data_IF_782399581762
#
_entry.id   IF_782399581762
#
_cell.length_a   1.000
_cell.length_b   1.000
_cell.length_c   1.000
_cell.angle_alpha   90.00
_cell.angle_beta   90.00
_cell.angle_gamma   90.00
#
_symmetry.space_group_name_H-M   'P 1'
#
loop_
_entity.id
_entity.type
_entity.pdbx_description
1 polymer ?
#
# COMPACT_ATOMS: atom_id res chain seq x y z
N UNK A 1 5.18 51.99 37.97
CA UNK A 1 3.43 51.88 37.28
C UNK A 1 3.96 50.11 37.23
N UNK A 2 2.42 49.38 37.61
CA UNK A 2 2.42 48.04 37.66
C UNK A 2 2.09 47.64 36.44
N UNK A 3 2.64 46.69 35.32
CA UNK A 3 2.53 46.19 34.18
C UNK A 3 1.00 45.15 34.37
N UNK A 4 -0.29 45.57 33.29
CA UNK A 4 -1.38 44.89 33.46
C UNK A 4 -1.07 43.27 33.13
N UNK A 5 -0.90 41.83 34.03
CA UNK A 5 -0.61 40.36 33.21
C UNK A 5 -2.12 40.36 32.40
N UNK A 6 -1.74 40.89 31.25
CA UNK A 6 -2.92 40.31 30.51
C UNK A 6 -3.38 38.70 30.38
N UNK A 7 -4.91 38.35 30.74
CA UNK A 7 -5.35 36.89 31.15
C UNK A 7 -5.03 36.04 29.85
N UNK A 8 -4.20 35.08 30.51
CA UNK A 8 -3.67 33.66 29.33
C UNK A 8 -4.73 32.87 29.10
N UNK A 9 -6.34 32.95 29.31
CA UNK A 9 -7.03 32.05 29.52
C UNK A 9 -7.74 32.21 28.09
N UNK A 10 -7.79 32.94 27.33
CA UNK A 10 -8.48 33.02 25.85
C UNK A 10 -7.19 31.74 25.26
N UNK A 11 -5.92 31.80 25.06
CA UNK A 11 -4.71 30.99 24.68
C UNK A 11 -4.62 29.84 25.40
N UNK A 12 -5.19 29.34 26.39
CA UNK A 12 -5.47 27.95 26.86
C UNK A 12 -6.54 27.70 26.28
N UNK A 13 -7.70 27.88 25.99
CA UNK A 13 -9.25 27.82 25.90
C UNK A 13 -8.72 27.33 24.19
N UNK A 14 -8.64 28.76 23.30
CA UNK A 14 -7.91 28.42 21.85
C UNK A 14 -7.18 26.79 22.04
N UNK A 15 -6.11 26.44 22.55
CA UNK A 15 -5.36 25.08 22.26
C UNK A 15 -5.93 23.93 22.46
N UNK A 16 -6.61 24.10 23.43
CA UNK A 16 -7.25 22.96 24.02
C UNK A 16 -8.63 22.69 23.03
N UNK A 17 -9.00 23.52 22.62
CA UNK A 17 -9.82 23.83 21.08
C UNK A 17 -9.49 23.36 19.84
N UNK A 18 -8.38 23.54 19.63
CA UNK A 18 -7.58 22.95 18.47
C UNK A 18 -6.71 21.41 18.92
N UNK A 19 -6.72 21.14 19.86
CA UNK A 19 -6.40 19.72 19.97
C UNK A 19 -7.27 18.44 20.37
N UNK A 20 -8.45 19.57 20.79
CA UNK A 20 -9.92 18.30 20.64
C UNK A 20 -10.59 18.42 19.17
N UNK A 21 -10.48 19.50 18.54
CA UNK A 21 -10.66 19.61 16.83
C UNK A 21 -9.28 18.62 16.10
N UNK A 22 -8.15 18.60 16.47
CA UNK A 22 -7.36 17.44 15.68
C UNK A 22 -7.64 16.54 16.70
N UNK A 23 -8.03 15.47 17.52
CA UNK A 23 -8.24 14.49 17.87
C UNK A 23 -9.74 14.23 17.31
N UNK A 24 -10.58 14.87 16.70
CA UNK A 24 -11.55 14.61 16.29
C UNK A 24 -11.76 14.49 15.05
N UNK A 25 -10.86 15.16 14.13
CA UNK A 25 -10.54 15.33 12.91
C UNK A 25 -9.61 13.87 12.31
N UNK A 26 -8.89 13.09 13.53
CA UNK A 26 -8.36 12.01 13.34
C UNK A 26 -9.80 10.51 12.83
N UNK A 27 -10.68 10.70 12.86
CA UNK A 27 -11.86 10.05 12.95
C UNK A 27 -12.13 9.20 11.31
N UNK A 28 -11.24 8.07 11.83
CA UNK A 28 -10.98 7.06 10.28
C UNK A 28 -12.40 6.96 9.72
N UNK A 29 -12.44 7.67 8.25
CA UNK A 29 -13.37 7.24 7.12
C UNK A 29 -13.15 5.85 6.49
N UNK A 30 -14.08 5.17 6.31
CA UNK A 30 -14.61 3.97 5.35
C UNK A 30 -13.87 3.65 4.28
N UNK A 31 -13.35 4.48 3.69
CA UNK A 31 -12.79 4.70 2.18
C UNK A 31 -11.93 5.15 2.00
N UNK A 32 -10.21 4.57 1.99
CA UNK A 32 -9.29 4.74 2.11
C UNK A 32 -8.68 3.30 1.40
N UNK A 33 -8.98 3.63 -0.31
CA UNK A 33 -8.89 1.97 -1.01
C UNK A 33 -7.51 1.55 -0.96
N UNK A 34 -6.29 2.34 -0.59
CA UNK A 34 -4.75 1.79 -0.14
C UNK A 34 -4.58 2.28 1.12
N UNK A 35 -5.30 1.95 2.41
CA UNK A 35 -5.17 1.78 3.33
C UNK A 35 -4.18 0.31 3.93
N UNK A 36 -3.21 0.38 4.48
CA UNK A 36 -2.56 -0.50 5.47
C UNK A 36 -3.44 -1.19 6.68
N UNK A 37 -4.05 -0.03 7.45
CA UNK A 37 -4.90 -0.37 8.37
C UNK A 37 -6.49 -1.37 8.54
N UNK A 38 -6.59 -1.11 6.98
CA UNK A 38 -7.43 -2.66 6.61
C UNK A 38 -7.22 -4.11 6.48
N UNK A 39 -7.02 -4.99 7.11
CA UNK A 39 -6.92 -6.24 6.81
C UNK A 39 -7.76 -7.09 6.56
N UNK A 40 -6.88 -7.42 4.94
CA UNK A 40 -7.87 -8.50 3.85
C UNK A 40 -7.06 -9.61 3.38
N UNK A 41 -6.25 -10.19 4.50
CA UNK A 41 -5.58 -11.12 4.72
C UNK A 41 -5.18 -11.80 5.80
N UNK A 42 -4.17 -13.14 6.09
CA UNK A 42 -3.65 -13.37 7.12
C UNK A 42 -2.54 -12.62 7.59
N UNK A 43 -1.50 -12.07 6.47
CA UNK A 43 -0.62 -11.54 6.82
C UNK A 43 -0.75 -10.04 7.50
N UNK A 44 -1.75 -9.28 6.55
CA UNK A 44 -1.89 -8.39 7.26
C UNK A 44 -2.32 -8.13 8.65
N UNK A 45 -3.26 -9.16 9.26
CA UNK A 45 -4.02 -9.18 10.55
C UNK A 45 -2.48 -9.08 11.71
N UNK A 46 -1.37 -10.12 10.82
CA UNK A 46 -0.26 -10.21 11.83
C UNK A 46 0.42 -9.13 12.13
N UNK A 47 0.31 -8.55 11.11
CA UNK A 47 1.26 -7.07 10.94
C UNK A 47 0.39 -5.85 11.44
N UNK A 48 -0.89 -5.71 11.64
CA UNK A 48 -1.67 -4.80 12.28
C UNK A 48 -1.70 -4.74 13.36
N UNK A 49 -1.29 -6.20 14.20
CA UNK A 49 -1.74 -6.36 15.42
C UNK A 49 -0.20 -5.84 16.12
N UNK A 50 0.73 -6.11 15.75
CA UNK A 50 2.45 -5.73 16.40
C UNK A 50 1.95 -4.13 15.84
N UNK A 51 1.67 -3.53 14.80
CA UNK A 51 1.50 -2.03 14.51
C UNK A 51 0.35 -1.82 16.03
N UNK A 52 -0.43 -1.98 16.36
CA UNK A 52 -1.42 -1.68 17.28
C UNK A 52 -0.68 -1.23 18.57
N UNK A 53 -0.18 -3.08 18.93
CA UNK A 53 1.04 -3.00 20.09
C UNK A 53 2.05 -1.74 19.83
N UNK A 54 2.92 -1.43 19.24
CA UNK A 54 3.71 -0.78 18.77
C UNK A 54 3.49 0.73 18.55
N UNK A 55 2.25 1.21 18.48
CA UNK A 55 1.49 2.04 18.10
C UNK A 55 0.95 2.84 19.89
N UNK A 56 0.67 1.58 20.69
CA UNK A 56 -0.30 2.06 22.26
C UNK A 56 0.81 2.00 23.06
N UNK A 57 1.84 1.74 22.68
CA UNK A 57 2.92 1.57 24.01
C UNK A 57 3.89 2.90 23.23
N UNK A 58 4.29 2.97 22.19
CA UNK A 58 4.47 4.40 21.80
C UNK A 58 3.91 5.38 22.16
N UNK A 59 2.58 5.77 21.72
CA UNK A 59 1.81 6.81 22.63
C UNK A 59 2.12 6.78 24.38
N UNK A 60 1.90 5.68 24.90
CA UNK A 60 2.18 5.44 26.13
C UNK A 60 3.50 6.15 26.42
N UNK A 61 3.87 6.03 25.76
CA UNK A 61 5.41 6.52 26.39
C UNK A 61 5.63 7.96 25.64
N UNK A 62 5.13 8.47 24.74
CA UNK A 62 5.69 9.78 24.13
C UNK A 62 4.69 11.08 25.31
N UNK A 63 3.16 10.20 25.87
CA UNK A 63 2.87 10.75 26.83
C UNK A 63 3.37 11.17 27.98
N UNK A 64 3.39 9.77 28.46
CA UNK A 64 4.50 10.17 29.77
C UNK A 64 5.66 11.01 29.96
N UNK A 65 6.58 11.37 28.66
CA UNK A 65 7.78 12.20 28.24
C UNK A 65 6.99 13.28 28.25
N UNK A 66 5.95 13.86 27.42
CA UNK A 66 5.61 14.77 27.24
C UNK A 66 4.82 15.14 28.43
N UNK A 67 4.14 14.69 29.43
CA UNK A 67 3.31 15.56 30.50
C UNK A 67 4.58 15.59 31.81
N UNK A 68 5.74 14.77 31.67
CA UNK A 68 7.32 15.23 32.37
C UNK A 68 7.64 16.48 31.92
N UNK A 69 7.63 16.46 30.66
CA UNK A 69 8.24 17.96 30.13
C UNK A 69 7.49 18.85 30.40
N UNK A 70 6.30 19.00 30.34
CA UNK A 70 5.12 19.36 30.84
C UNK A 70 5.13 20.56 32.13
N UNK A 71 5.05 19.23 33.11
CA UNK A 71 5.37 19.42 34.24
C UNK A 71 6.56 20.20 34.66
N UNK A 72 7.91 19.79 34.19
CA UNK A 72 8.99 20.60 34.58
C UNK A 72 9.19 21.83 33.89
N UNK A 73 8.57 22.21 32.59
CA UNK A 73 8.41 23.55 32.30
C UNK A 73 7.53 24.43 33.09
N UNK A 74 6.52 23.80 33.42
CA UNK A 74 5.68 24.54 34.38
C UNK A 74 5.83 24.45 36.27
N UNK A 75 6.62 23.84 36.44
CA UNK A 75 6.77 23.74 37.99
C UNK A 75 8.21 24.33 38.36
N UNK A 76 9.27 24.24 37.25
CA UNK A 76 10.39 24.88 37.53
C UNK A 76 10.60 26.22 36.69
N UNK A 77 9.69 26.85 35.53
CA UNK A 77 9.77 27.76 35.61
C UNK A 77 10.50 29.34 36.54
N UNK A 78 11.22 29.87 35.50
CA UNK A 78 11.87 31.31 36.51
C UNK A 78 11.02 32.11 36.59
N UNK A 79 10.34 32.44 38.23
CA UNK A 79 9.75 33.69 38.70
C UNK A 79 10.77 34.70 39.08
N UNK A 80 10.09 36.39 39.53
CA UNK A 80 11.06 37.41 39.79
C UNK A 80 11.75 36.58 41.21
N UNK A 81 12.23 37.06 41.17
CA UNK A 81 13.19 36.99 42.83
C UNK A 81 13.77 35.42 43.26
N UNK A 82 13.70 34.77 42.56
CA UNK A 82 14.27 33.30 43.01
C UNK A 82 15.61 33.30 42.89
N UNK A 83 16.31 32.52 43.67
CA UNK A 83 17.66 32.27 43.66
C UNK A 83 18.04 30.95 42.40
N UNK A 84 19.45 30.77 42.83
CA UNK A 84 19.88 29.30 42.00
C UNK A 84 18.97 28.06 41.96
N UNK A 85 18.67 27.02 41.27
CA UNK A 85 18.15 25.96 41.92
C UNK A 85 19.46 25.01 42.37
N UNK A 86 18.82 24.31 43.38
CA UNK A 86 20.01 23.31 43.82
C UNK A 86 20.82 22.60 42.90
N UNK A 87 21.91 22.25 42.86
CA UNK A 87 22.80 21.80 42.13
C UNK A 87 22.74 20.29 42.45
N UNK A 88 22.49 19.11 42.41
CA UNK A 88 22.18 17.88 42.44
C UNK A 88 22.98 17.25 41.14
N UNK A 89 23.87 16.06 41.53
CA UNK A 89 24.43 14.88 40.78
C UNK A 89 24.51 14.00 40.54
N UNK A 90 23.85 13.22 39.79
CA UNK A 90 23.40 11.78 39.19
C UNK A 90 22.08 11.28 40.37
N UNK A 91 21.96 10.62 39.98
CA UNK A 91 20.99 9.69 40.42
C UNK A 91 20.92 7.77 39.91
N UNK A 92 22.09 7.16 40.58
CA UNK A 92 22.12 5.65 40.43
C UNK A 92 20.79 4.91 39.96
N UNK A 93 19.69 5.28 40.60
CA UNK A 93 18.73 4.59 41.00
C UNK A 93 17.86 5.13 39.92
N UNK A 94 17.59 6.05 39.25
CA UNK A 94 16.57 6.83 38.40
C UNK A 94 17.72 6.36 36.82
N UNK A 95 18.89 5.90 37.12
CA UNK A 95 20.00 6.02 35.70
C UNK A 95 19.55 4.41 35.53
N UNK A 96 19.93 3.30 36.22
CA UNK A 96 19.39 2.48 36.71
C UNK A 96 17.85 2.13 36.00
N UNK A 97 16.79 2.57 36.65
CA UNK A 97 15.56 2.57 36.48
C UNK A 97 15.16 2.94 34.54
N UNK A 98 15.96 4.02 34.28
CA UNK A 98 15.40 4.26 32.44
C UNK A 98 16.17 3.43 31.25
N UNK A 99 17.22 2.92 32.16
CA UNK A 99 17.93 2.22 31.32
C UNK A 99 16.97 0.65 31.08
N UNK A 100 17.04 0.10 32.66
CA UNK A 100 16.18 -0.91 32.16
C UNK A 100 14.95 -1.39 32.00
N UNK A 101 14.06 0.06 32.41
CA UNK A 101 12.65 0.29 31.62
C UNK A 101 12.36 -0.18 30.13
N UNK A 102 13.15 0.87 29.25
CA UNK A 102 12.70 1.05 27.56
C UNK A 102 13.99 -0.78 27.29
N UNK A 103 14.38 -0.94 27.91
CA UNK A 103 15.78 -2.23 27.51
C UNK A 103 14.18 -3.79 28.06
N UNK A 104 13.35 -3.79 28.71
CA UNK A 104 12.30 -4.20 28.75
C UNK A 104 11.26 -4.33 27.87
N UNK A 105 10.70 -3.06 27.31
CA UNK A 105 9.79 -2.68 26.97
C UNK A 105 10.11 -3.35 25.07
N UNK A 106 11.88 -2.98 24.88
CA UNK A 106 12.44 -3.63 23.37
C UNK A 106 12.10 -5.24 23.32
N UNK A 107 12.32 -5.95 24.55
CA UNK A 107 12.61 -7.01 24.38
C UNK A 107 10.39 -7.45 24.27
N UNK A 108 9.60 -6.99 24.92
CA UNK A 108 8.31 -7.25 24.95
C UNK A 108 8.28 -7.02 23.43
N UNK A 109 8.56 -5.99 23.01
CA UNK A 109 7.94 -6.06 20.99
C UNK A 109 8.87 -6.69 20.44
N UNK A 110 10.08 -6.59 20.63
CA UNK A 110 10.76 -8.01 19.53
C UNK A 110 10.00 -9.25 19.94
N UNK A 111 9.75 -9.54 20.90
CA UNK A 111 10.02 -11.64 20.83
C UNK A 111 8.63 -11.69 19.57
N UNK A 112 7.42 -10.91 20.06
CA UNK A 112 6.35 -10.96 18.56
C UNK A 112 6.78 -10.79 17.03
N UNK A 113 7.71 -9.52 17.09
CA UNK A 113 7.83 -9.52 15.94
C UNK A 113 8.94 -10.31 15.38
N UNK A 114 9.83 -10.80 15.90
CA UNK A 114 10.79 -11.90 15.04
C UNK A 114 9.83 -13.02 15.01
N UNK A 115 8.90 -13.67 15.85
CA UNK A 115 7.67 -14.49 15.69
C UNK A 115 7.15 -14.55 13.78
N UNK A 116 6.65 -13.10 13.69
CA UNK A 116 5.82 -12.69 12.90
C UNK A 116 6.86 -12.93 11.44
N UNK A 117 8.22 -12.45 11.71
CA UNK A 117 9.37 -12.54 10.95
C UNK A 117 9.46 -13.79 10.07
N UNK A 118 9.55 -14.52 11.27
CA UNK A 118 10.02 -16.04 10.60
C UNK A 118 8.39 -16.74 10.20
N UNK A 119 7.36 -16.38 10.42
CA UNK A 119 6.23 -16.85 9.58
C UNK A 119 5.79 -16.37 8.27
N UNK A 120 6.24 -14.89 8.66
CA UNK A 120 5.90 -14.61 6.71
C UNK A 120 7.62 -14.56 6.11
N UNK A 121 8.34 -14.93 6.60
CA UNK A 121 9.71 -15.25 5.12
C UNK A 121 9.66 -16.54 5.02
N UNK A 122 8.91 -17.73 5.78
CA UNK A 122 8.63 -19.28 5.99
C UNK A 122 8.71 -19.53 4.55
N UNK A 123 8.98 -20.57 4.24
CA UNK A 123 8.30 -21.06 2.47
C UNK A 123 6.18 -21.23 2.89
N UNK A 124 6.12 -21.23 1.78
CA UNK A 124 4.54 -21.58 1.36
C UNK A 124 4.47 -22.87 1.32
N UNK A 125 3.06 -23.15 2.36
CA UNK A 125 2.91 -24.47 2.29
C UNK A 125 2.56 -24.88 0.92
N UNK A 126 2.19 -26.55 0.44
CA UNK A 126 2.50 -27.02 -0.63
C UNK A 126 0.68 -26.67 -0.92
N UNK A 127 0.34 -26.46 -2.25
CA UNK A 127 -1.46 -25.82 -2.57
C UNK A 127 -1.71 -24.90 -3.19
N UNK A 128 -0.73 -23.65 -2.41
CA UNK A 128 -0.64 -22.54 -2.97
C UNK A 128 -0.34 -21.72 -4.65
N UNK A 129 -1.91 -21.49 -4.89
CA UNK A 129 -1.68 -20.93 -6.33
C UNK A 129 -0.16 -20.06 -6.61
N UNK A 130 0.65 -20.93 -7.82
CA UNK A 130 1.41 -20.11 -8.13
C UNK A 130 1.37 -18.25 -8.99
N UNK A 131 1.82 -17.68 -8.28
CA UNK A 131 1.87 -16.72 -9.77
C UNK A 131 3.62 -16.03 -9.74
N UNK A 132 3.74 -15.85 -10.92
CA UNK A 132 4.98 -15.30 -11.63
C UNK A 132 4.70 -13.47 -11.48
N UNK A 133 5.43 -12.73 -10.51
CA UNK A 133 5.17 -11.58 -11.16
C UNK A 133 6.69 -11.01 -11.52
N UNK A 134 6.37 -10.45 -12.67
CA UNK A 134 7.03 -10.10 -13.68
C UNK A 134 7.66 -8.55 -13.67
N UNK A 135 8.46 -7.28 -13.12
CA UNK A 135 8.66 -6.13 -12.95
C UNK A 135 9.19 -5.80 -14.50
N UNK A 136 8.76 -5.03 -15.24
CA UNK A 136 9.29 -4.65 -16.74
C UNK A 136 9.12 -3.60 -16.28
N UNK A 137 10.42 -2.49 -17.27
CA UNK A 137 9.97 -1.07 -17.32
C UNK A 137 8.61 -0.76 -17.45
N UNK A 138 8.40 -0.17 -16.27
CA UNK A 138 7.26 0.28 -16.45
C UNK A 138 5.87 0.15 -16.62
N UNK A 139 5.84 -1.29 -16.32
CA UNK A 139 4.44 -2.51 -16.50
C UNK A 139 4.53 -3.80 -15.93
N UNK A 140 3.81 -4.17 -15.45
CA UNK A 140 3.65 -5.49 -14.79
C UNK A 140 3.01 -6.73 -15.42
N UNK A 141 4.17 -8.08 -15.75
CA UNK A 141 3.32 -8.79 -16.03
C UNK A 141 3.22 -10.30 -15.07
N UNK A 142 2.21 -10.77 -14.98
CA UNK A 142 1.73 -11.66 -14.37
C UNK A 142 1.42 -13.27 -15.11
N UNK A 143 2.34 -14.18 -14.43
CA UNK A 143 1.89 -15.08 -15.30
C UNK A 143 1.60 -16.53 -13.98
N UNK A 144 0.80 -17.30 -14.36
CA UNK A 144 0.03 -18.00 -13.78
C UNK A 144 0.21 -19.70 -14.49
N UNK A 145 1.25 -20.51 -13.98
CA UNK A 145 1.87 -21.28 -14.62
C UNK A 145 1.24 -22.68 -14.52
N UNK A 146 0.32 -22.54 -13.57
CA UNK A 146 -0.89 -24.03 -13.51
C UNK A 146 -1.47 -23.76 -14.33
N UNK A 147 -2.30 -22.75 -15.08
CA UNK A 147 -2.92 -22.31 -16.06
C UNK A 147 -2.22 -21.97 -17.60
N UNK A 148 -1.51 -23.97 -18.08
CA UNK A 148 -0.98 -23.69 -18.76
C UNK A 148 -1.63 -24.95 -19.77
N UNK A 149 -1.25 -24.87 -21.08
CA UNK A 149 -2.48 -25.19 -22.02
C UNK A 149 -0.86 -25.61 -23.39
N UNK A 150 -1.31 -26.78 -24.14
CA UNK A 150 -0.80 -27.29 -25.00
C UNK A 150 -1.84 -27.07 -26.28
N UNK A 151 -1.60 -26.12 -27.08
CA UNK A 151 -1.89 -26.34 -28.63
C UNK A 151 -1.74 -27.19 -29.08
N UNK A 152 -2.94 -27.27 -30.70
CA UNK A 152 -2.27 -28.22 -31.42
C UNK A 152 -1.32 -28.23 -32.59
N UNK A 153 -0.61 -27.42 -32.53
CA UNK A 153 1.37 -27.08 -33.11
C UNK A 153 2.11 -27.52 -32.31
N UNK A 154 1.56 -27.80 -30.96
CA UNK A 154 2.68 -28.19 -29.84
C UNK A 154 3.08 -26.83 -28.94
N UNK A 155 2.33 -25.61 -29.28
CA UNK A 155 2.43 -24.25 -28.97
C UNK A 155 2.16 -24.31 -27.51
N UNK A 156 3.46 -24.05 -26.86
CA UNK A 156 2.47 -24.05 -24.94
C UNK A 156 2.12 -22.61 -24.73
N UNK A 157 0.86 -22.66 -24.01
CA UNK A 157 0.48 -21.47 -23.79
C UNK A 157 -0.28 -21.28 -22.28
N UNK A 158 0.91 -19.99 -21.55
CA UNK A 158 0.43 -20.00 -20.15
C UNK A 158 -0.61 -19.03 -20.32
N UNK A 159 -1.43 -18.84 -19.07
CA UNK A 159 -2.35 -18.00 -19.00
C UNK A 159 -1.01 -16.06 -18.38
N UNK A 160 -1.19 -15.48 -19.09
CA UNK A 160 -0.23 -13.92 -18.59
C UNK A 160 -1.60 -13.06 -19.20
N UNK A 161 -1.53 -12.28 -17.91
CA UNK A 161 -2.17 -10.72 -17.89
C UNK A 161 -1.08 -9.72 -18.05
N UNK A 162 -0.94 -8.55 -18.16
CA UNK A 162 -0.41 -7.07 -18.17
C UNK A 162 -1.39 -6.66 -17.06
N UNK A 163 -0.72 -5.86 -15.71
CA UNK A 163 -1.33 -4.85 -15.05
C UNK A 163 -2.57 -5.37 -14.38
N UNK A 164 -2.71 -6.53 -14.50
CA UNK A 164 -4.31 -7.10 -13.73
C UNK A 164 -3.77 -8.36 -13.43
N UNK A 165 -3.81 -8.27 -11.70
CA UNK A 165 -3.44 -9.76 -10.55
C UNK A 165 -4.92 -10.19 -10.67
N UNK A 166 -5.33 -11.43 -10.60
CA UNK A 166 -6.44 -11.72 -10.25
C UNK A 166 -6.30 -13.02 -8.97
N UNK A 167 -6.83 -12.93 -8.35
CA UNK A 167 -6.68 -13.69 -6.72
C UNK A 167 -7.76 -14.52 -6.22
N UNK A 168 -8.15 -15.50 -6.24
CA UNK A 168 -8.91 -16.43 -5.86
C UNK A 168 -9.14 -16.08 -4.19
N UNK A 169 -10.75 -16.12 -3.71
CA UNK A 169 -10.63 -16.08 -2.38
C UNK A 169 -10.43 -17.32 -1.18
N UNK A 170 -9.68 -17.35 -0.53
CA UNK A 170 -9.66 -18.74 0.71
C UNK A 170 -8.52 -19.47 0.17
N UNK A 171 -8.06 -19.14 -1.23
CA UNK A 171 -6.62 -19.99 -1.54
C UNK A 171 -5.57 -18.77 -1.09
N UNK A 172 -4.64 -19.81 -0.49
CA UNK A 172 -2.65 -19.02 -0.63
C UNK A 172 -2.84 -18.59 -1.79
N UNK A 173 -1.64 -17.76 -2.19
CA UNK A 173 -1.37 -17.51 -2.95
C UNK A 173 0.13 -17.20 -3.04
N UNK A 174 1.45 -17.55 -3.78
CA UNK A 174 2.74 -17.89 -3.32
C UNK A 174 3.11 -17.11 -4.66
N UNK A 175 3.73 -15.72 -4.71
CA UNK A 175 4.17 -15.03 -6.43
C UNK A 175 5.84 -15.47 -6.02
N UNK A 176 6.41 -15.46 -6.97
CA UNK A 176 7.34 -15.52 -7.78
C UNK A 176 8.04 -14.25 -8.08
N UNK A 177 8.79 -13.80 -7.37
CA UNK A 177 8.70 -12.28 -7.85
C UNK A 177 10.47 -12.21 -8.52
N UNK A 178 10.55 -11.59 -9.88
CA UNK A 178 11.51 -11.49 -10.28
C UNK A 178 11.76 -9.79 -11.61
N UNK A 179 12.43 -9.32 -11.54
CA UNK A 179 12.44 -8.23 -12.78
C UNK A 179 13.60 -8.34 -14.07
N UNK A 180 12.87 -8.03 -15.29
CA UNK A 180 13.40 -7.91 -16.93
C UNK A 180 14.41 -6.84 -16.32
N UNK A 181 14.46 -6.04 -16.00
CA UNK A 181 15.30 -4.81 -16.11
C UNK A 181 15.68 -3.85 -14.69
N UNK A 182 15.10 -3.14 -14.52
CA UNK A 182 16.07 -2.61 -13.26
C UNK A 182 14.79 -3.07 -11.71
N UNK A 183 15.37 -2.55 -10.88
CA UNK A 183 14.68 -3.21 -9.73
C UNK A 183 13.33 -2.44 -9.18
N UNK A 184 12.24 -3.28 -9.16
CA UNK A 184 11.02 -2.38 -8.79
C UNK A 184 10.65 -2.90 -7.26
N UNK A 185 9.23 -3.03 -6.58
CA UNK A 185 8.91 -3.19 -5.72
C UNK A 185 7.09 -3.46 -5.62
N UNK A 186 6.69 -4.64 -5.65
CA UNK A 186 5.62 -5.49 -5.63
C UNK A 186 4.85 -4.96 -4.11
N UNK A 187 3.78 -4.50 -4.60
CA UNK A 187 2.72 -3.78 -3.41
C UNK A 187 1.69 -3.49 -3.09
N UNK A 188 0.40 -4.47 -2.76
CA UNK A 188 -0.87 -3.94 -2.99
C UNK A 188 -0.93 -3.76 -1.36
N UNK A 189 -0.98 -2.40 -0.92
CA UNK A 189 -1.49 -2.13 0.57
C UNK A 189 -2.45 -2.83 0.98
N UNK A 190 -3.68 -3.09 0.81
CA UNK A 190 -4.73 -3.40 1.51
C UNK A 190 -4.04 -4.95 1.91
N UNK A 191 -3.74 -5.73 0.71
CA UNK A 191 -3.39 -7.28 1.07
C UNK A 191 -2.03 -7.19 1.72
N UNK A 192 -1.43 -6.93 2.17
CA UNK A 192 0.04 -6.56 2.63
C UNK A 192 1.29 -6.88 1.71
N UNK A 193 2.22 -7.38 2.24
CA UNK A 193 3.19 -7.69 2.10
C UNK A 193 4.11 -6.73 0.74
N UNK A 194 5.69 -5.88 1.11
CA UNK A 194 6.00 -5.29 0.33
C UNK A 194 7.11 -6.44 -0.52
N UNK A 195 7.58 -6.56 -1.65
CA UNK A 195 8.81 -7.65 -1.40
C UNK A 195 9.34 -6.85 -2.64
N UNK A 196 10.89 -6.44 -2.68
CA UNK A 196 11.67 -6.02 -4.27
C UNK A 196 11.88 -7.15 -4.92
N UNK A 197 11.60 -6.64 -5.91
CA UNK A 197 12.26 -7.43 -7.45
C UNK A 197 13.59 -6.91 -7.84
N UNK A 198 14.69 -7.96 -7.28
CA UNK A 198 15.82 -7.32 -7.74
C UNK A 198 16.62 -8.05 -8.74
N UNK A 199 17.59 -7.78 -9.58
CA UNK A 199 18.19 -8.27 -10.44
C UNK A 199 18.87 -9.26 -10.28
N UNK A 200 18.98 -10.84 -10.77
CA UNK A 200 19.81 -12.20 -10.50
C UNK A 200 19.07 -12.12 -9.44
N UNK A 201 18.24 -11.95 -8.77
CA UNK A 201 17.79 -12.49 -7.38
C UNK A 201 16.23 -12.58 -7.51
N UNK A 202 15.66 -13.68 -7.32
CA UNK A 202 14.04 -14.44 -7.01
C UNK A 202 14.16 -14.18 -5.58
N UNK A 203 12.80 -13.00 -5.78
CA UNK A 203 12.12 -13.03 -4.33
C UNK A 203 11.15 -13.94 -4.22
N UNK A 204 10.27 -14.29 -2.73
CA UNK A 204 9.10 -14.53 -2.81
C UNK A 204 8.35 -13.90 -1.70
N UNK A 205 7.19 -14.16 -2.54
CA UNK A 205 6.06 -13.41 -1.22
C UNK A 205 4.47 -14.21 -1.32
N UNK A 206 4.21 -14.12 -0.18
CA UNK A 206 2.74 -15.17 -0.12
C UNK A 206 1.91 -14.58 1.20
N UNK A 207 0.56 -14.31 1.01
CA UNK A 207 -0.12 -14.82 1.48
C UNK A 207 -1.59 -15.13 1.22
N UNK A 208 -2.79 -15.27 1.79
CA UNK A 208 -3.81 -15.92 0.95
C UNK A 208 -5.30 -14.94 1.47
N UNK A 209 -5.65 -14.02 0.50
CA UNK A 209 -6.63 -12.99 0.15
C UNK A 209 -8.43 -14.18 0.97
N UNK A 210 -8.58 -13.26 2.14
CA UNK A 210 -9.70 -13.57 3.27
C UNK A 210 -11.09 -13.94 2.37
N UNK A 211 -12.03 -14.70 2.44
CA UNK A 211 -13.39 -14.71 2.38
C UNK A 211 -14.17 -13.39 2.22
N UNK A 212 -13.73 -12.50 3.04
CA UNK A 212 -14.37 -11.28 3.45
C UNK A 212 -14.49 -9.77 2.56
N UNK A 213 -13.72 -10.29 1.29
CA UNK A 213 -13.41 -9.13 0.13
C UNK A 213 -13.54 -9.62 -1.13
N UNK A 214 -14.72 -9.51 -2.32
CA UNK A 214 -14.47 -9.73 -3.63
C UNK A 214 -14.32 -8.04 -3.76
N UNK A 215 -13.48 -7.77 -4.53
CA UNK A 215 -13.04 -6.31 -4.65
C UNK A 215 -12.00 -6.18 -5.85
N UNK A 216 -11.65 -4.81 -6.35
CA UNK A 216 -10.13 -4.17 -7.24
C UNK A 216 -9.34 -3.35 -6.29
N UNK A 217 -8.22 -3.74 -6.05
CA UNK A 217 -7.28 -3.08 -5.00
C UNK A 217 -6.59 -2.73 -5.98
N UNK A 218 -5.58 -1.33 -5.53
CA UNK A 218 -4.63 -0.41 -6.33
C UNK A 218 -3.32 -1.43 -5.51
N UNK A 219 -2.52 -2.06 -6.88
CA UNK A 219 -0.96 -2.32 -6.76
C UNK A 219 -0.22 -1.41 -7.20
N UNK A 220 0.73 -0.67 -7.02
CA UNK A 220 2.04 0.27 -6.69
C UNK A 220 3.50 -0.23 -7.25
N UNK A 221 4.20 0.15 -7.91
CA UNK A 221 5.51 0.19 -7.54
C UNK A 221 5.98 0.95 -6.26
N UNK A 222 6.91 0.46 -5.57
CA UNK A 222 7.26 1.08 -4.18
C UNK A 222 8.70 1.22 -4.56
N UNK A 223 9.46 0.69 -5.26
CA UNK A 223 11.00 1.07 -5.55
C UNK A 223 11.40 1.76 -6.88
N UNK A 224 12.08 2.56 -6.75
CA UNK A 224 12.03 3.77 -8.00
C UNK A 224 13.10 2.93 -9.51
N UNK A 225 12.14 2.77 -10.15
CA UNK A 225 12.49 2.07 -11.45
C UNK A 225 12.62 2.85 -12.70
N UNK A 226 12.65 4.46 -12.42
CA UNK A 226 13.30 5.33 -13.80
C UNK A 226 12.25 6.42 -13.91
N UNK A 227 11.54 7.12 -14.96
CA UNK A 227 10.75 8.42 -15.52
C UNK A 227 9.23 7.81 -15.05
N UNK A 228 9.15 6.50 -15.69
CA UNK A 228 7.10 6.57 -15.28
C UNK A 228 6.92 5.80 -14.43
N UNK A 229 8.00 5.91 -13.10
CA UNK A 229 7.65 4.69 -11.72
C UNK A 229 6.32 5.35 -10.88
N UNK A 230 6.17 6.17 -11.22
CA UNK A 230 4.57 6.70 -10.66
C UNK A 230 3.46 6.00 -11.16
N UNK A 231 3.50 6.08 -11.90
CA UNK A 231 2.54 5.11 -13.32
C UNK A 231 2.49 3.87 -13.11
N UNK A 232 3.73 3.24 -12.69
CA UNK A 232 4.14 1.53 -12.75
C UNK A 232 2.90 1.02 -11.75
N UNK A 233 1.47 1.04 -12.37
CA UNK A 233 0.23 0.96 -11.46
C UNK A 233 -0.33 -0.45 -11.53
N UNK A 234 -0.73 -1.53 -11.27
CA UNK A 234 -1.33 -2.36 -11.56
C UNK A 234 -2.95 -2.65 -10.77
N UNK A 235 -4.08 -3.53 -11.27
CA UNK A 235 -5.36 -3.74 -10.27
C UNK A 235 -4.62 -5.12 -9.82
N UNK A 236 -5.49 -5.88 -8.61
CA UNK A 236 -5.44 -6.91 -8.28
C UNK A 236 -7.02 -6.52 -8.20
N UNK A 237 -7.68 -8.04 -8.21
CA UNK A 237 -8.74 -8.26 -7.73
C UNK A 237 -8.71 -9.85 -7.32
N UNK A 238 -9.66 -9.72 -6.12
CA UNK A 238 -10.14 -10.72 -4.76
C UNK A 238 -11.32 -10.98 -5.63
N UNK A 239 -11.52 -12.17 -6.07
CA UNK A 239 -12.32 -12.82 -6.83
C UNK A 239 -13.27 -14.45 -5.91
N UNK A 240 -14.10 -14.41 -6.10
CA UNK A 240 -14.54 -16.23 -6.10
C UNK A 240 -13.91 -17.09 -6.39
N UNK A 241 -13.22 -18.50 -5.88
CA UNK A 241 -12.74 -19.68 -6.72
C UNK A 241 -13.46 -19.69 -8.04
N UNK A 242 -14.95 -19.84 -7.82
CA UNK A 242 -15.65 -20.46 -8.60
C UNK A 242 -15.87 -19.40 -10.33
N UNK A 243 -15.52 -17.47 -10.31
CA UNK A 243 -15.15 -16.33 -10.64
C UNK A 243 -13.58 -16.69 -11.50
N UNK A 244 -12.44 -16.89 -10.31
CA UNK A 244 -11.46 -17.07 -10.96
C UNK A 244 -11.41 -18.42 -11.93
N UNK A 245 -12.25 -19.54 -11.33
CA UNK A 245 -11.64 -20.41 -12.62
C UNK A 245 -12.31 -20.19 -14.10
N UNK A 246 -13.90 -19.54 -13.91
CA UNK A 246 -14.44 -18.81 -15.38
C UNK A 246 -13.16 -17.72 -16.08
N UNK A 247 -12.80 -17.08 -14.99
CA UNK A 247 -11.95 -15.93 -15.63
C UNK A 247 -10.24 -16.73 -16.62
N UNK A 248 -10.20 -17.68 -15.51
CA UNK A 248 -8.99 -18.04 -16.33
C UNK A 248 -9.42 -19.02 -17.44
N UNK A 249 -10.30 -19.77 -17.54
CA UNK A 249 -10.31 -20.48 -18.43
C UNK A 249 -10.84 -19.31 -20.10
N UNK A 250 -11.56 -18.61 -19.50
CA UNK A 250 -12.08 -17.07 -20.64
C UNK A 250 -10.46 -16.82 -21.27
N UNK A 251 -9.56 -16.76 -20.01
CA UNK A 251 -8.44 -15.94 -20.89
C UNK A 251 -7.70 -16.86 -21.62
N UNK A 252 -7.81 -18.19 -21.41
CA UNK A 252 -7.01 -19.67 -22.21
C UNK A 252 -8.00 -19.42 -23.76
N UNK A 253 -9.14 -19.38 -24.04
CA UNK A 253 -10.19 -19.69 -25.35
C UNK A 253 -9.53 -18.52 -26.26
N UNK A 254 -9.33 -19.31 -27.36
CA UNK A 254 -9.35 -18.04 -28.76
C UNK A 254 -9.38 -17.00 -28.60
N UNK A 255 -8.99 -15.76 -28.67
CA UNK A 255 -9.52 -14.52 -29.22
C UNK A 255 -10.49 -14.84 -30.38
N UNK A 256 -11.38 -14.00 -29.91
CA UNK A 256 -12.55 -13.95 -30.75
C UNK A 256 -12.14 -12.97 -31.30
N UNK A 257 -12.05 -12.85 -32.57
CA UNK A 257 -11.47 -11.51 -33.32
C UNK A 257 -13.12 -10.59 -34.35
N UNK A 258 -12.86 -9.33 -33.61
CA UNK A 258 -14.34 -9.03 -33.98
C UNK A 258 -13.43 -8.32 -35.60
N UNK A 259 -14.44 -8.81 -36.60
CA UNK A 259 -14.28 -8.37 -38.25
C UNK A 259 -13.84 -7.61 -38.26
N UNK A 260 -12.76 -7.18 -39.27
CA UNK A 260 -11.82 -6.46 -39.70
C UNK A 260 -12.74 -5.28 -39.42
N UNK A 261 -12.24 -4.23 -38.76
CA UNK A 261 -12.73 -2.73 -38.69
C UNK A 261 -12.32 -2.22 -40.25
N UNK A 262 -13.08 -1.12 -40.63
CA UNK A 262 -13.32 -0.46 -42.01
C UNK A 262 -11.75 0.03 -42.44
N UNK A 263 -12.08 -0.45 -43.29
CA UNK A 263 -10.51 0.06 -44.80
C UNK A 263 -9.67 1.20 -43.91
N UNK A 264 -8.04 1.16 -44.27
CA UNK A 264 -7.46 1.97 -43.77
C UNK A 264 -7.28 3.48 -44.92
N UNK A 265 -7.15 4.17 -44.03
CA UNK A 265 -6.84 5.67 -45.63
C UNK A 265 -5.78 5.38 -45.37
N UNK A 266 -5.42 5.17 -47.06
CA UNK A 266 -3.90 5.54 -47.36
C UNK A 266 -3.25 6.38 -46.73
N UNK A 267 -2.12 6.38 -46.17
CA UNK A 267 -1.01 7.02 -45.92
C UNK A 267 -0.46 7.72 -46.85
N UNK A 268 -1.07 8.93 -47.22
CA UNK A 268 0.13 9.57 -48.94
C UNK A 268 -0.74 10.86 -49.28
N UNK A 269 -1.01 12.26 -48.38
CA UNK A 269 -0.81 13.60 -48.73
C UNK A 269 -0.26 13.98 -47.94
N UNK A 270 0.87 14.46 -48.84
CA UNK A 270 1.51 16.07 -47.99
C UNK A 270 2.24 16.21 -46.73
N UNK A 271 3.66 16.10 -46.89
CA UNK A 271 4.54 16.66 -46.47
C UNK A 271 4.57 18.21 -46.60
N UNK A 272 4.53 19.01 -45.54
CA UNK A 272 4.70 20.36 -45.87
C UNK A 272 5.88 20.91 -44.56
N UNK A 273 7.02 21.39 -44.60
CA UNK A 273 8.13 22.03 -43.82
C UNK A 273 7.82 22.48 -42.42
N UNK A 274 8.22 22.14 -41.37
CA UNK A 274 8.32 22.31 -39.96
C UNK A 274 8.35 24.55 -39.98
N UNK A 275 7.22 24.35 -39.35
CA UNK A 275 6.86 25.76 -38.07
C UNK A 275 5.74 26.96 -38.43
N UNK A 276 4.80 26.30 -37.69
CA UNK A 276 4.26 26.67 -37.20
C UNK A 276 2.71 26.10 -36.38
N UNK A 277 2.52 26.17 -35.56
CA UNK A 277 1.61 25.55 -34.55
C UNK A 277 0.14 26.31 -34.94
N UNK A 278 -0.74 24.78 -35.52
CA UNK A 278 -1.98 25.74 -35.38
C UNK A 278 -2.84 25.32 -34.39
N UNK A 279 -4.07 26.67 -34.47
CA UNK A 279 -4.45 26.81 -33.43
C UNK A 279 -5.56 25.94 -32.56
N UNK A 280 -6.11 25.34 -31.84
CA UNK A 280 -6.55 24.34 -30.82
C UNK A 280 -8.08 25.21 -31.65
N UNK A 281 -8.22 23.55 -32.83
CA UNK A 281 -9.60 23.80 -33.15
C UNK A 281 -10.27 22.16 -32.47
N UNK A 282 -11.00 22.87 -31.53
CA UNK A 282 -12.38 21.88 -30.78
C UNK A 282 -12.92 20.77 -31.25
N UNK A 283 -12.17 19.58 -31.69
CA UNK A 283 -13.02 18.41 -31.94
C UNK A 283 -14.06 17.62 -30.89
N UNK A 284 -15.38 17.31 -31.38
CA UNK A 284 -16.01 16.65 -31.32
C UNK A 284 -15.48 15.74 -30.07
N UNK A 285 -15.95 15.44 -28.55
CA UNK A 285 -15.49 14.58 -28.38
C UNK A 285 -16.60 13.12 -28.75
N UNK A 286 -16.19 12.10 -29.32
CA UNK A 286 -16.53 10.61 -29.77
C UNK A 286 -16.73 10.06 -28.42
N UNK A 287 -17.30 9.90 -27.52
CA UNK A 287 -17.52 8.74 -26.48
C UNK A 287 -17.38 7.46 -27.48
N UNK A 288 -16.48 6.54 -27.48
CA UNK A 288 -16.37 5.44 -27.57
C UNK A 288 -16.09 4.74 -26.40
N UNK A 289 -17.40 4.87 -25.69
CA UNK A 289 -17.29 3.66 -24.48
C UNK A 289 -16.41 2.22 -24.48
N UNK A 290 -15.28 2.18 -24.55
CA UNK A 290 -14.85 0.51 -23.92
C UNK A 290 -15.19 0.35 -22.73
N UNK A 291 -16.59 -0.34 -22.39
CA UNK A 291 -16.63 -1.01 -21.46
C UNK A 291 -16.47 -2.71 -21.09
N UNK A 292 -15.72 -2.38 -19.83
CA UNK A 292 -15.04 -3.85 -19.80
C UNK A 292 -16.88 -4.54 -19.77
N UNK A 293 -16.89 -6.25 -20.07
CA UNK A 293 -17.71 -6.75 -19.52
C UNK A 293 -18.03 -6.79 -17.97
N UNK A 294 -19.39 -6.83 -18.09
CA UNK A 294 -20.33 -6.93 -16.77
C UNK A 294 -19.92 -8.39 -16.17
N UNK A 295 -19.17 -8.25 -14.89
CA UNK A 295 -18.97 -9.35 -14.09
C UNK A 295 -20.46 -9.09 -13.19
N UNK A 296 -21.02 -10.04 -12.94
CA UNK A 296 -22.19 -10.16 -12.37
C UNK A 296 -22.04 -9.91 -11.10
N UNK A 297 -22.53 -8.84 -10.38
CA UNK A 297 -22.89 -8.50 -8.96
C UNK A 297 -21.72 -7.70 -8.71
N UNK A 298 -21.25 -6.49 -9.51
CA UNK A 298 -20.12 -5.71 -9.06
C UNK A 298 -20.87 -4.27 -9.76
N UNK A 299 -21.35 -3.32 -9.01
CA UNK A 299 -21.59 -2.02 -9.38
C UNK A 299 -20.22 -1.00 -9.34
N UNK A 300 -19.58 -0.95 -10.59
CA UNK A 300 -18.71 0.10 -10.59
C UNK A 300 -19.12 1.55 -9.89
N UNK A 301 -18.44 1.55 -8.30
CA UNK A 301 -18.09 3.56 -7.92
C UNK A 301 -17.50 4.23 -8.84
N UNK A 302 -18.38 5.41 -9.42
CA UNK A 302 -17.99 5.99 -10.21
C UNK A 302 -16.94 7.25 -9.72
N UNK A 303 -17.08 7.79 -8.42
CA UNK A 303 -16.61 8.00 -7.47
C UNK A 303 -14.86 8.24 -7.38
N UNK A 304 -14.14 7.20 -8.27
CA UNK A 304 -13.07 7.21 -8.19
C UNK A 304 -11.61 7.65 -9.26
N UNK A 305 -12.71 8.37 -10.42
CA UNK A 305 -12.00 8.62 -11.64
C UNK A 305 -11.68 10.12 -11.89
N UNK A 306 -11.13 10.87 -10.64
CA UNK A 306 -10.10 11.79 -10.63
C UNK A 306 -8.93 12.09 -9.96
#
# INVERSE_FOLDING_TARGET
MPVPLRPRRPLVAALTAVFSLLGLAGCYGPSHPNSIFTNFTDWNRDVGFLFDVLIIVGVAVFVFVEVLLIYTIWRYRQRPGQGQPEQVHGNTTLEILWTVIPAIILVFIAVPTVQVIFKTQAKVKPGALQVEVIGRQWWWEFRYPEYTTVGGSGRVDTLVTANELYLPLGRTVNFTLRTADVLHSFWIAPLAGKRDLISNHTNYLWFTPDSAGVGAWNGTCNEYCGASHANMKFRAYTVTPEDFESWAQNQLAPAVGTAPAVAAVPAGAGMTAPGQAPPIAQMPVSQATLMPSPIPGITPDTASLR
#
